data_IF_761652251514
#
_entry.id   IF_761652251514
#
_cell.length_a   1.000
_cell.length_b   1.000
_cell.length_c   1.000
_cell.angle_alpha   90.00
_cell.angle_beta   90.00
_cell.angle_gamma   90.00
#
_symmetry.space_group_name_H-M   'P 1'
#
loop_
_entity.id
_entity.type
_entity.pdbx_description
1 polymer ?
#
# COMPACT_ATOMS: atom_id res chain seq x y z
N UNK A 1 4.15 -17.46 -14.40
CA UNK A 1 2.74 -17.54 -14.82
C UNK A 1 2.58 -16.04 -13.81
N UNK A 2 2.33 -15.31 -14.49
CA UNK A 2 2.27 -13.65 -14.56
C UNK A 2 1.76 -13.60 -13.37
N UNK A 3 1.68 -12.91 -12.53
CA UNK A 3 0.47 -12.30 -11.39
C UNK A 3 0.25 -10.85 -11.83
N UNK A 4 -0.92 -10.74 -12.14
CA UNK A 4 -1.56 -9.58 -12.79
C UNK A 4 -1.80 -8.26 -12.00
N UNK A 5 -1.67 -8.66 -10.50
CA UNK A 5 -1.86 -7.57 -9.34
C UNK A 5 -0.13 -6.51 -9.10
N UNK A 6 0.40 -7.74 -9.87
CA UNK A 6 2.12 -7.01 -9.80
C UNK A 6 2.33 -5.61 -10.61
N UNK A 7 2.00 -6.32 -12.03
CA UNK A 7 1.32 -5.62 -13.11
C UNK A 7 0.78 -4.14 -12.74
N UNK A 8 -0.33 -4.29 -12.45
CA UNK A 8 -1.18 -2.92 -12.01
C UNK A 8 -0.85 -2.45 -10.36
N UNK A 9 0.31 -3.24 -9.69
CA UNK A 9 0.95 -2.07 -8.66
C UNK A 9 2.31 -1.44 -9.32
N UNK A 10 2.88 -2.14 -10.45
CA UNK A 10 3.92 -1.40 -11.20
C UNK A 10 3.07 -0.42 -11.96
N UNK A 11 2.40 -0.27 -12.40
CA UNK A 11 2.08 0.78 -13.22
C UNK A 11 0.93 2.16 -12.58
N UNK A 12 0.51 1.61 -11.39
CA UNK A 12 -0.06 2.31 -10.40
C UNK A 12 1.52 3.59 -9.38
N UNK A 13 2.32 2.74 -9.70
CA UNK A 13 3.33 3.62 -8.74
C UNK A 13 4.01 4.53 -10.07
N UNK A 14 4.19 3.80 -10.94
CA UNK A 14 4.69 4.87 -12.06
C UNK A 14 3.80 5.61 -12.77
N UNK A 15 2.42 6.01 -12.27
CA UNK A 15 1.39 6.86 -12.37
C UNK A 15 1.26 8.00 -11.29
N UNK A 16 1.75 7.24 -10.05
CA UNK A 16 2.23 8.26 -8.86
C UNK A 16 3.06 9.08 -9.07
N UNK A 17 4.11 8.29 -9.51
CA UNK A 17 5.15 9.55 -9.46
C UNK A 17 5.34 10.33 -10.84
N UNK A 18 4.55 10.35 -11.61
CA UNK A 18 4.44 11.05 -12.46
C UNK A 18 3.05 12.58 -12.48
N UNK A 19 2.29 12.10 -11.58
CA UNK A 19 1.36 13.12 -10.42
C UNK A 19 2.07 13.71 -9.91
N UNK A 20 3.44 13.26 -8.49
CA UNK A 20 3.90 13.98 -7.91
C UNK A 20 5.24 14.60 -8.36
N UNK A 21 5.46 14.57 -9.17
CA UNK A 21 6.22 15.31 -10.42
C UNK A 21 6.10 16.72 -10.50
N UNK A 22 4.37 16.97 -10.85
CA UNK A 22 3.76 18.41 -11.43
C UNK A 22 3.38 18.91 -9.45
N UNK A 23 3.53 17.93 -8.64
CA UNK A 23 3.45 18.73 -7.23
C UNK A 23 3.93 20.75 -6.86
N UNK A 24 3.80 21.67 -6.62
CA UNK A 24 4.69 22.38 -6.20
C UNK A 24 5.80 22.67 -5.27
N UNK A 25 5.30 21.54 -3.99
CA UNK A 25 6.03 21.77 -2.91
C UNK A 25 6.37 20.00 -2.81
N UNK A 26 7.66 19.86 -2.81
CA UNK A 26 8.02 18.42 -2.97
C UNK A 26 7.71 17.64 -1.14
N UNK A 27 7.23 16.61 -0.65
CA UNK A 27 7.26 15.69 0.50
C UNK A 27 8.02 16.38 1.66
N UNK A 28 7.34 16.61 2.84
CA UNK A 28 8.61 17.16 3.74
C UNK A 28 9.86 16.28 4.00
N UNK A 29 10.93 16.68 4.00
CA UNK A 29 12.17 15.85 3.33
C UNK A 29 12.90 15.67 2.58
N UNK A 30 11.86 15.62 1.49
CA UNK A 30 12.22 14.75 0.34
C UNK A 30 13.76 15.63 -0.36
N UNK A 31 13.82 16.60 0.25
CA UNK A 31 14.89 17.54 -0.16
C UNK A 31 16.25 16.89 0.59
N UNK A 32 15.98 16.51 1.71
CA UNK A 32 17.30 15.90 2.22
C UNK A 32 17.33 14.49 2.62
N UNK A 33 16.02 13.51 2.34
CA UNK A 33 16.25 12.62 2.28
C UNK A 33 15.52 11.84 1.32
N UNK A 34 16.30 11.48 0.28
CA UNK A 34 15.25 11.65 -1.43
C UNK A 34 14.66 10.30 -1.33
N UNK A 35 14.70 9.20 -0.21
CA UNK A 35 13.54 8.20 -0.18
C UNK A 35 12.08 8.87 0.25
N UNK A 36 12.26 9.35 0.96
CA UNK A 36 10.76 10.52 1.58
C UNK A 36 10.39 10.26 0.16
N UNK A 37 10.88 10.71 -0.77
CA UNK A 37 9.69 10.84 -2.64
C UNK A 37 9.28 9.51 -3.08
N UNK A 38 9.96 8.43 -2.66
CA UNK A 38 8.96 7.17 -2.52
C UNK A 38 8.03 6.38 -1.56
N UNK A 39 8.43 6.99 -0.27
CA UNK A 39 7.23 6.65 0.29
C UNK A 39 6.40 7.41 -0.04
N UNK A 40 6.26 8.85 -0.39
CA UNK A 40 5.03 9.70 -0.78
C UNK A 40 4.41 9.33 -2.05
N UNK A 41 5.40 8.67 -3.25
CA UNK A 41 4.62 7.81 -4.34
C UNK A 41 3.76 6.45 -3.60
N UNK A 42 4.48 5.60 -3.01
CA UNK A 42 3.41 4.87 -2.38
C UNK A 42 2.14 5.25 -1.57
N UNK A 43 2.22 6.47 -0.82
CA UNK A 43 1.32 6.60 -0.27
C UNK A 43 0.24 7.03 -1.09
N UNK A 44 0.58 8.11 -2.33
CA UNK A 44 0.08 8.05 -3.64
C UNK A 44 -1.15 7.04 -4.05
N UNK A 45 -0.14 6.14 -4.29
CA UNK A 45 -0.80 4.66 -4.49
C UNK A 45 -1.95 4.16 -3.84
N UNK A 46 -1.79 4.04 -2.73
CA UNK A 46 -2.32 3.48 -1.41
C UNK A 46 -4.16 4.75 -1.22
N UNK A 47 -3.70 6.00 -1.98
CA UNK A 47 -4.64 7.27 -2.00
C UNK A 47 -5.73 6.80 -2.74
N UNK A 48 -4.93 6.34 -3.95
CA UNK A 48 -5.33 6.05 -5.28
C UNK A 48 -6.42 5.07 -5.55
N UNK A 49 -6.44 4.16 -4.49
CA UNK A 49 -7.20 2.90 -3.98
C UNK A 49 -6.55 1.66 -4.45
N UNK A 50 -5.29 1.66 -4.61
CA UNK A 50 -4.31 0.31 -5.53
C UNK A 50 -3.54 -0.11 -4.29
N UNK A 51 -3.89 0.39 -3.11
CA UNK A 51 -3.19 -0.39 -1.97
C UNK A 51 -3.27 -2.05 -1.69
N UNK A 52 -4.50 -2.55 -2.48
CA UNK A 52 -4.66 -4.49 -2.31
C UNK A 52 -3.77 -4.76 -3.31
N UNK A 53 -3.65 -4.21 -4.51
CA UNK A 53 -2.40 -4.74 -5.28
C UNK A 53 -0.93 -5.23 -5.12
N UNK A 54 -1.07 -3.83 -4.74
CA UNK A 54 0.44 -3.70 -3.81
C UNK A 54 0.76 -4.11 -2.67
N UNK A 55 -0.16 -4.31 -2.17
CA UNK A 55 0.04 -5.18 -0.65
C UNK A 55 0.21 -6.87 -0.86
N UNK A 56 -0.50 -7.53 -1.84
CA UNK A 56 -0.49 -8.72 -2.38
C UNK A 56 1.18 -8.78 -3.08
N UNK A 57 1.79 -7.69 -3.63
CA UNK A 57 3.06 -7.51 -4.51
C UNK A 57 4.36 -7.38 -3.66
N UNK A 58 4.27 -6.41 -2.51
CA UNK A 58 4.89 -6.09 -1.57
C UNK A 58 6.43 -7.51 -0.92
N UNK A 59 5.76 -8.64 -0.64
CA UNK A 59 6.68 -9.69 -0.30
C UNK A 59 6.19 -10.93 -0.99
N UNK A 60 7.05 -11.43 -1.54
CA UNK A 60 6.80 -13.45 -2.30
C UNK A 60 7.85 -13.87 -1.52
N UNK A 61 7.60 -15.35 -1.50
CA UNK A 61 8.32 -16.50 -0.91
C UNK A 61 8.00 -17.70 -1.69
N UNK A 62 8.78 -18.21 -2.75
CA UNK A 62 8.86 -18.96 -3.31
C UNK A 62 9.95 -20.31 -3.14
N UNK A 63 9.22 -21.69 -3.03
CA UNK A 63 9.64 -22.36 -2.43
C UNK A 63 9.73 -23.64 -3.76
N UNK A 64 10.95 -24.18 -4.19
CA UNK A 64 11.34 -25.18 -4.94
C UNK A 64 11.71 -26.30 -4.85
N UNK A 65 10.75 -27.57 -5.22
CA UNK A 65 11.37 -28.89 -4.81
C UNK A 65 11.46 -29.50 -6.52
N UNK A 66 12.43 -29.65 -6.90
CA UNK A 66 13.05 -30.63 -7.83
C UNK A 66 13.76 -31.90 -7.02
N UNK A 67 13.41 -33.23 -8.11
CA UNK A 67 14.47 -34.43 -7.76
C UNK A 67 16.11 -34.06 -7.62
N UNK A 68 16.25 -33.87 -6.97
CA UNK A 68 17.55 -34.13 -6.11
C UNK A 68 18.07 -32.19 -5.73
N UNK A 69 17.04 -31.11 -5.65
CA UNK A 69 17.72 -29.78 -5.50
C UNK A 69 16.30 -29.17 -5.04
N UNK A 70 16.29 -28.78 -3.51
CA UNK A 70 15.47 -27.99 -2.51
C UNK A 70 16.23 -26.46 -2.49
N UNK A 71 15.40 -25.52 -3.03
CA UNK A 71 15.69 -24.12 -2.91
C UNK A 71 14.35 -23.19 -2.57
N UNK A 72 15.41 -21.86 -2.01
CA UNK A 72 14.11 -20.96 -1.25
C UNK A 72 14.54 -19.62 -1.93
N UNK A 73 13.61 -18.47 -1.95
CA UNK A 73 13.82 -17.17 -2.29
C UNK A 73 12.71 -16.98 -1.74
N UNK A 74 13.33 -15.21 -1.39
CA UNK A 74 12.11 -14.15 -1.32
C UNK A 74 12.66 -13.03 -1.51
N UNK A 75 11.48 -12.26 -2.17
CA UNK A 75 11.86 -10.98 -2.76
C UNK A 75 10.87 -9.36 -2.09
N UNK A 76 11.51 -8.45 -1.70
CA UNK A 76 10.23 -7.55 -1.42
C UNK A 76 10.27 -6.44 -2.56
N UNK A 77 9.28 -5.49 -2.56
CA UNK A 77 9.02 -4.93 -3.56
C UNK A 77 8.76 -3.12 -3.18
N UNK A 78 8.99 -2.36 -3.35
CA UNK A 78 8.56 -0.88 -2.80
C UNK A 78 9.31 -0.88 -1.70
N UNK A 79 8.62 0.57 -0.97
CA UNK A 79 9.53 1.21 0.40
C UNK A 79 8.61 0.78 1.53
N UNK A 80 7.43 0.32 1.56
CA UNK A 80 6.54 0.33 2.69
C UNK A 80 6.58 -1.18 2.55
N UNK A 81 6.52 -1.99 3.73
CA UNK A 81 6.03 -3.15 4.32
C UNK A 81 4.37 -3.57 3.90
N UNK A 82 4.14 -4.53 3.75
CA UNK A 82 3.35 -5.14 4.06
C UNK A 82 2.12 -4.88 4.61
N UNK A 83 2.23 -4.64 6.22
CA UNK A 83 1.73 -4.18 7.16
C UNK A 83 1.42 -2.58 6.96
N UNK A 84 2.45 -1.43 6.33
CA UNK A 84 2.08 -0.53 5.95
C UNK A 84 1.29 -0.27 4.92
N UNK A 85 0.98 -0.80 3.87
CA UNK A 85 0.47 -1.39 2.89
C UNK A 85 -1.07 -1.38 3.19
N UNK A 86 -1.26 -2.12 4.00
CA UNK A 86 -2.22 -3.07 4.67
C UNK A 86 -3.13 -1.93 5.46
N UNK A 87 -2.48 -1.24 6.29
CA UNK A 87 -2.79 -0.25 7.03
C UNK A 87 -3.70 1.19 6.22
N UNK A 88 -2.70 1.29 5.39
CA UNK A 88 -2.97 2.65 4.15
C UNK A 88 -4.52 1.98 3.63
N UNK A 89 -4.33 0.73 3.04
CA UNK A 89 -5.68 0.19 2.58
C UNK A 89 -7.03 0.08 3.73
N UNK A 90 -6.68 0.05 5.05
CA UNK A 90 -7.29 0.25 6.08
C UNK A 90 -8.35 1.67 6.38
N UNK A 91 -7.06 2.59 5.66
CA UNK A 91 -7.87 4.15 6.06
C UNK A 91 -8.19 4.69 5.15
N UNK A 92 -7.87 3.99 3.77
CA UNK A 92 -8.57 4.42 2.17
C UNK A 92 -9.70 3.92 2.47
N UNK A 93 -10.60 2.57 2.56
CA UNK A 93 -11.88 1.93 3.31
C UNK A 93 -12.27 2.90 4.01
N UNK A 94 -11.96 2.73 5.05
CA UNK A 94 -12.55 3.72 6.49
C UNK A 94 -12.76 5.50 6.09
N UNK A 95 -11.78 5.94 4.71
CA UNK A 95 -12.19 7.63 4.79
C UNK A 95 -13.64 7.65 3.90
N UNK A 96 -13.73 5.95 3.02
CA UNK A 96 -14.75 5.96 2.16
C UNK A 96 -15.83 5.32 2.62
N UNK A 97 -15.68 5.06 3.94
CA UNK A 97 -17.06 4.49 4.61
C UNK A 97 -17.55 2.91 4.08
N UNK A 98 -16.49 2.44 3.53
CA UNK A 98 -16.70 1.26 2.27
C UNK A 98 -16.01 0.11 3.69
N UNK A 99 -16.81 -0.92 4.05
CA UNK A 99 -16.37 -2.34 4.78
C UNK A 99 -15.18 -3.37 3.79
N UNK A 100 -14.26 -3.63 5.09
CA UNK A 100 -13.34 -4.52 4.40
C UNK A 100 -13.40 -5.87 3.64
N UNK A 101 -14.50 -6.09 4.02
CA UNK A 101 -15.32 -7.33 3.42
C UNK A 101 -14.66 -8.00 2.33
N UNK A 102 -14.92 -6.95 1.26
CA UNK A 102 -14.26 -7.49 -0.43
C UNK A 102 -12.91 -7.43 -0.39
N UNK A 103 -12.37 -6.14 0.16
CA UNK A 103 -10.96 -6.74 0.23
C UNK A 103 -10.26 -7.89 1.01
N UNK A 104 -10.59 -7.79 2.14
CA UNK A 104 -10.77 -9.37 2.54
C UNK A 104 -10.32 -10.55 1.89
N UNK A 105 -11.51 -10.33 0.79
CA UNK A 105 -11.14 -11.46 0.14
C UNK A 105 -10.40 -12.04 -0.97
N UNK A 106 -9.85 -10.77 -1.08
CA UNK A 106 -8.78 -10.42 -2.58
C UNK A 106 -7.34 -10.61 -1.89
N UNK A 107 -6.92 -10.39 -0.48
CA UNK A 107 -6.05 -10.41 -0.10
C UNK A 107 -5.30 -11.49 0.23
N UNK A 108 -3.94 -11.98 0.04
CA UNK A 108 -3.53 -13.03 0.67
C UNK A 108 -3.74 -13.21 2.32
N UNK A 109 -3.98 -14.45 3.15
CA UNK A 109 -4.23 -14.83 3.94
C UNK A 109 -4.01 -14.30 5.20
N UNK A 110 -2.02 -13.78 5.44
CA UNK A 110 -1.85 -13.29 6.22
C UNK A 110 -1.98 -11.50 6.44
N UNK A 111 -2.23 -11.30 5.19
CA UNK A 111 -2.66 -9.77 5.15
C UNK A 111 -3.86 -9.46 5.34
N UNK A 112 -4.83 -10.32 4.82
CA UNK A 112 -6.44 -10.86 5.66
C UNK A 112 -6.69 -9.88 6.39
N UNK A 113 -5.95 -11.00 7.82
CA UNK A 113 -5.71 -10.79 8.76
C UNK A 113 -5.30 -9.54 9.44
N UNK A 114 -3.95 -8.94 9.44
CA UNK A 114 -3.71 -7.70 9.24
C UNK A 114 -4.56 -6.59 9.30
N UNK A 115 -5.44 -6.98 7.84
CA UNK A 115 -6.52 -6.08 7.33
C UNK A 115 -8.14 -6.05 8.49
N UNK A 116 -8.13 -6.82 9.08
CA UNK A 116 -8.88 -7.01 10.29
C UNK A 116 -8.54 -6.14 11.50
N UNK A 117 -7.12 -6.57 11.90
CA UNK A 117 -6.52 -5.64 12.72
C UNK A 117 -6.09 -4.59 12.96
N UNK A 118 -6.34 -3.85 11.61
CA UNK A 118 -5.97 -2.38 11.05
C UNK A 118 -7.10 -2.12 11.49
N UNK A 119 -8.19 -2.70 10.85
CA UNK A 119 -9.88 -2.10 10.83
C UNK A 119 -10.29 -1.61 12.10
N UNK A 120 -10.38 -2.64 12.99
CA UNK A 120 -10.41 -2.31 14.72
C UNK A 120 -9.55 -1.52 14.97
N UNK A 121 -8.64 -1.28 14.86
CA UNK A 121 -7.93 -0.30 15.32
C UNK A 121 -8.02 1.29 15.02
N UNK A 122 -8.45 1.18 13.83
CA UNK A 122 -8.72 2.56 13.20
C UNK A 122 -10.49 2.68 13.48
N UNK A 123 -11.28 2.19 13.57
CA UNK A 123 -12.34 2.29 14.74
C UNK A 123 -11.94 2.69 16.21
N UNK A 124 -11.49 1.83 16.73
CA UNK A 124 -10.65 2.58 17.87
C UNK A 124 -10.60 4.02 18.23
N UNK A 125 -10.36 4.34 17.39
CA UNK A 125 -9.08 5.72 17.35
C UNK A 125 -10.18 6.39 16.22
N UNK A 126 -11.22 7.20 16.58
CA UNK A 126 -12.21 7.94 15.47
C UNK A 126 -11.70 9.18 15.55
N UNK A 127 -10.81 10.08 16.32
CA UNK A 127 -10.39 10.92 16.32
C UNK A 127 -9.02 10.96 15.41
N UNK A 128 -8.27 10.19 14.77
CA UNK A 128 -7.23 10.05 13.83
C UNK A 128 -8.16 10.13 12.26
N UNK A 129 -9.29 9.62 12.31
CA UNK A 129 -10.29 9.35 10.96
C UNK A 129 -10.07 10.99 10.93
N UNK A 130 -10.82 11.63 11.73
CA UNK A 130 -11.62 12.62 11.69
C UNK A 130 -10.64 13.46 11.37
N UNK A 131 -9.36 14.03 12.00
CA UNK A 131 -8.41 14.85 11.46
C UNK A 131 -7.82 13.90 9.65
N UNK A 132 -8.04 13.48 9.30
CA UNK A 132 -7.50 13.19 8.07
C UNK A 132 -8.50 13.72 6.95
N UNK A 133 -10.11 13.65 7.30
CA UNK A 133 -10.92 14.31 6.59
C UNK A 133 -10.84 15.70 6.66
N UNK A 134 -10.81 16.38 7.36
CA UNK A 134 -10.59 17.87 8.01
C UNK A 134 -9.30 17.87 7.48
N UNK A 135 -8.61 17.23 6.61
CA UNK A 135 -7.29 17.68 6.35
C UNK A 135 -7.50 18.95 4.93
N UNK A 136 -6.83 20.03 4.91
CA UNK A 136 -8.01 20.95 3.92
C UNK A 136 -6.84 20.03 2.36
N UNK A 137 -7.62 20.28 1.46
CA UNK A 137 -7.52 19.76 0.26
C UNK A 137 -6.74 21.27 -0.69
N UNK A 138 -5.94 21.22 -0.38
CA UNK A 138 -5.03 22.81 -1.20
C UNK A 138 -5.06 22.42 -2.34
N UNK A 139 -5.83 22.73 -3.27
CA UNK A 139 -6.02 23.06 -4.64
C UNK A 139 -4.33 23.28 -5.02
N UNK A 140 -3.79 22.56 -5.86
CA UNK A 140 -2.73 22.88 -6.44
C UNK A 140 -3.34 23.89 -7.59
#
# INVERSE_FOLDING_TARGET
MTKPYKIIATFAHELAHYRLHDVLEKPPGADVEPKLEELATEMAVAFHGFALMSANGAFEFQQTQDFGRQGWSSSFSGYLSEDSWVFALAVFLALREEAPDEARRHLKQHLAKKLDDAWKRLLAAPDLLARLREAPVRSA
#
